data_IF_363033428139
#
_entry.id   IF_363033428139
#
_cell.length_a   1.000
_cell.length_b   1.000
_cell.length_c   1.000
_cell.angle_alpha   90.00
_cell.angle_beta   90.00
_cell.angle_gamma   90.00
#
_symmetry.space_group_name_H-M   'P 1'
#
loop_
_entity.id
_entity.type
_entity.pdbx_description
1 polymer ?
#
# COMPACT_ATOMS: atom_id res chain seq x y z
N UNK A 1 16.25 15.48 14.12
CA UNK A 1 17.06 14.21 14.14
C UNK A 1 16.33 13.06 13.82
N UNK A 2 17.84 12.23 13.27
CA UNK A 2 17.49 10.85 13.25
C UNK A 2 18.57 10.03 13.94
N UNK A 3 18.10 8.68 14.26
CA UNK A 3 19.34 8.10 14.92
C UNK A 3 19.51 6.73 14.28
N UNK A 4 20.54 6.39 13.81
CA UNK A 4 20.91 5.03 13.05
C UNK A 4 21.42 4.28 14.00
N UNK A 5 21.22 3.09 14.21
CA UNK A 5 22.43 1.95 15.09
C UNK A 5 23.01 1.45 13.96
N UNK A 6 24.36 1.36 13.97
CA UNK A 6 25.72 0.85 13.35
C UNK A 6 26.12 -0.35 14.09
N UNK A 7 25.54 -1.81 14.07
CA UNK A 7 26.20 -2.77 15.12
C UNK A 7 26.97 -3.20 14.09
N UNK A 8 27.91 -3.89 15.40
CA UNK A 8 29.36 -4.28 14.36
C UNK A 8 30.14 -3.35 13.66
N UNK A 9 30.20 -2.19 14.32
CA UNK A 9 31.04 -1.47 13.08
C UNK A 9 32.38 -1.41 13.46
N UNK A 10 33.09 -1.04 12.45
CA UNK A 10 34.60 -1.07 12.51
C UNK A 10 35.22 -0.04 12.69
N UNK A 11 35.59 0.54 13.84
CA UNK A 11 36.44 2.07 13.77
C UNK A 11 37.86 1.76 13.00
N UNK A 12 38.24 3.01 12.05
CA UNK A 12 39.64 3.60 11.93
C UNK A 12 39.58 2.87 10.06
N UNK A 13 38.30 1.95 9.64
CA UNK A 13 38.03 1.70 8.24
C UNK A 13 37.29 2.47 7.55
N UNK A 14 37.71 3.62 6.61
CA UNK A 14 37.09 4.11 5.18
C UNK A 14 37.50 3.79 4.30
N UNK A 15 36.20 3.85 3.19
CA UNK A 15 35.74 4.80 3.63
C UNK A 15 34.30 4.26 4.19
N UNK A 16 33.38 5.17 4.67
CA UNK A 16 31.76 4.87 5.09
C UNK A 16 30.72 5.81 4.11
N UNK A 17 29.93 5.62 3.47
CA UNK A 17 29.26 6.14 2.51
C UNK A 17 27.70 6.38 3.19
N UNK A 18 27.39 7.77 2.99
CA UNK A 18 26.17 8.20 3.64
C UNK A 18 25.60 8.57 1.95
N UNK A 19 24.48 7.98 2.30
CA UNK A 19 23.45 8.63 1.04
C UNK A 19 21.79 8.80 1.51
N UNK A 20 21.48 10.15 1.15
CA UNK A 20 20.64 10.97 1.32
C UNK A 20 20.06 11.23 0.05
N UNK A 21 18.18 11.36 0.70
CA UNK A 21 17.30 11.58 -0.47
C UNK A 21 16.39 12.86 0.81
N UNK A 22 16.00 13.57 -0.13
CA UNK A 22 14.90 14.20 0.75
C UNK A 22 14.11 15.36 -0.53
N UNK A 23 12.91 15.62 -0.12
CA UNK A 23 11.97 16.14 -1.25
C UNK A 23 11.20 17.58 -0.47
N UNK A 24 11.13 18.55 -1.31
CA UNK A 24 10.19 19.72 -0.76
C UNK A 24 8.60 19.55 -0.90
N UNK A 25 7.83 20.36 -0.72
CA UNK A 25 6.46 20.45 -0.29
C UNK A 25 5.89 22.05 -0.60
N UNK A 26 6.94 22.97 -1.06
CA UNK A 26 6.79 24.33 -1.31
C UNK A 26 7.58 24.66 -2.35
N UNK A 27 6.96 25.29 -2.90
CA UNK A 27 7.38 26.62 -4.13
C UNK A 27 8.67 27.81 -3.74
N UNK A 28 8.77 28.15 -2.34
CA UNK A 28 9.94 29.05 -2.23
C UNK A 28 10.77 28.23 -2.31
N UNK A 29 12.00 28.85 -1.52
CA UNK A 29 13.97 28.91 -1.65
C UNK A 29 13.43 27.62 -0.10
N UNK A 30 14.60 26.99 -0.01
CA UNK A 30 14.86 25.84 0.90
C UNK A 30 16.35 26.09 1.18
N UNK A 31 16.69 26.34 2.30
CA UNK A 31 18.60 25.79 2.87
C UNK A 31 18.28 24.64 3.52
N UNK A 32 18.90 23.68 3.50
CA UNK A 32 19.04 22.34 3.91
C UNK A 32 20.64 22.30 4.59
N UNK A 33 20.37 22.16 5.80
CA UNK A 33 21.85 21.59 6.92
C UNK A 33 21.94 20.31 6.94
N UNK A 34 22.18 19.43 6.87
CA UNK A 34 22.25 18.60 7.29
C UNK A 34 24.05 17.87 8.36
N UNK A 35 23.95 17.50 9.37
CA UNK A 35 24.67 17.25 10.34
C UNK A 35 24.76 15.76 10.55
N UNK A 36 26.17 14.85 10.56
CA UNK A 36 26.50 13.44 11.15
C UNK A 36 27.56 13.62 12.49
N UNK A 37 26.79 13.42 13.44
CA UNK A 37 27.64 13.26 14.54
C UNK A 37 28.22 14.99 14.96
N UNK A 38 27.49 16.01 14.83
CA UNK A 38 27.83 17.09 15.03
C UNK A 38 28.82 17.64 13.55
N UNK A 39 29.53 17.15 12.92
CA UNK A 39 30.01 17.35 11.96
C UNK A 39 28.90 17.71 10.92
N UNK A 40 29.05 18.84 9.72
CA UNK A 40 28.31 19.08 8.25
C UNK A 40 28.86 18.34 7.41
N UNK A 41 27.76 17.27 7.05
CA UNK A 41 28.34 16.47 5.39
C UNK A 41 27.40 17.28 4.24
N UNK A 42 26.11 17.67 4.50
CA UNK A 42 25.61 18.49 3.05
C UNK A 42 24.98 20.17 3.78
N UNK A 43 24.89 21.10 2.77
CA UNK A 43 24.71 22.25 2.98
C UNK A 43 24.43 22.89 1.75
N UNK A 44 23.48 23.17 1.66
CA UNK A 44 22.72 23.66 0.40
C UNK A 44 21.37 24.65 0.53
N UNK A 45 21.24 25.54 -0.89
CA UNK A 45 20.25 25.89 -1.12
C UNK A 45 19.73 25.93 -2.17
N UNK A 46 18.40 25.43 -1.96
CA UNK A 46 17.89 25.04 -3.91
C UNK A 46 16.08 26.11 -3.57
N UNK A 47 15.53 25.30 -4.91
CA UNK A 47 14.15 26.08 -5.21
C UNK A 47 13.17 25.17 -5.66
N UNK A 48 11.78 25.87 -5.33
CA UNK A 48 10.58 24.82 -5.78
C UNK A 48 10.21 23.47 -5.49
N UNK A 49 9.11 23.07 -6.19
CA UNK A 49 8.99 21.33 -5.32
C UNK A 49 9.92 21.12 -6.02
N UNK A 50 11.31 20.09 -5.56
CA UNK A 50 11.66 19.42 -6.19
C UNK A 50 12.39 18.29 -5.05
N UNK A 51 13.26 17.49 -5.65
CA UNK A 51 13.92 16.05 -5.19
C UNK A 51 15.11 16.48 -4.99
N UNK A 52 15.68 16.01 -4.03
CA UNK A 52 17.83 16.01 -4.14
C UNK A 52 18.04 14.94 -3.52
N UNK A 53 19.20 14.65 -4.02
CA UNK A 53 19.91 12.81 -3.92
C UNK A 53 20.80 13.44 -3.87
N UNK A 54 22.30 12.97 -2.80
CA UNK A 54 23.08 13.45 -2.35
C UNK A 54 24.04 12.19 -1.33
N UNK A 55 25.25 12.48 -1.97
CA UNK A 55 26.14 11.18 -1.32
C UNK A 55 27.70 11.99 -0.82
N UNK A 56 27.70 10.99 0.75
CA UNK A 56 28.86 11.94 1.44
C UNK A 56 29.73 10.45 1.66
N UNK A 57 30.87 10.73 1.67
CA UNK A 57 31.74 10.12 1.97
C UNK A 57 32.67 10.43 3.05
N UNK A 58 32.59 9.71 4.22
CA UNK A 58 32.96 10.00 5.75
C UNK A 58 34.46 10.35 5.53
N UNK A 59 34.89 10.87 6.39
CA UNK A 59 36.49 11.13 6.17
C UNK A 59 36.69 10.93 8.34
N UNK A 60 35.53 10.64 9.26
CA UNK A 60 35.50 10.51 10.45
C UNK A 60 34.97 8.97 10.86
N UNK A 61 35.47 9.04 12.03
CA UNK A 61 35.20 6.94 12.23
C UNK A 61 33.91 7.01 13.08
N UNK A 62 33.02 6.15 12.43
CA UNK A 62 31.85 5.65 13.34
C UNK A 62 31.42 5.41 14.13
N UNK A 63 30.66 5.69 15.41
CA UNK A 63 30.14 5.45 16.24
C UNK A 63 29.22 4.27 16.54
N UNK A 64 28.95 3.38 17.86
CA UNK A 64 28.11 2.54 17.55
C UNK A 64 26.85 2.93 17.52
N UNK A 65 26.15 4.14 17.33
CA UNK A 65 24.89 4.86 17.20
C UNK A 65 25.40 6.21 16.38
N UNK A 66 24.87 6.28 15.56
CA UNK A 66 25.15 7.70 14.29
C UNK A 66 24.00 8.41 14.33
N UNK A 67 24.08 9.54 14.72
CA UNK A 67 23.09 10.98 14.78
C UNK A 67 23.35 11.56 13.55
N UNK A 68 22.13 12.24 12.72
CA UNK A 68 22.15 12.70 11.79
C UNK A 68 20.88 14.12 12.14
N UNK A 69 21.26 14.79 12.01
CA UNK A 69 20.37 16.09 12.35
C UNK A 69 19.80 17.16 11.41
N UNK A 70 19.04 17.39 10.94
CA UNK A 70 18.62 17.84 9.52
C UNK A 70 17.68 18.57 9.98
N UNK A 71 18.38 20.51 9.62
CA UNK A 71 17.89 21.42 9.63
C UNK A 71 17.56 22.45 8.66
N UNK A 72 16.72 22.79 8.51
CA UNK A 72 15.82 24.16 7.56
C UNK A 72 16.23 25.35 8.46
N UNK A 73 17.60 25.81 7.30
CA UNK A 73 18.34 27.21 7.89
C UNK A 73 17.56 28.33 7.77
N UNK A 74 17.13 29.44 8.86
CA UNK A 74 16.01 30.44 8.15
C UNK A 74 17.11 31.62 8.43
N UNK A 75 17.66 32.26 6.70
CA UNK A 75 18.61 32.88 6.38
C UNK A 75 18.88 33.27 5.11
N UNK A 76 17.76 32.82 4.23
CA UNK A 76 17.15 33.00 2.86
C UNK A 76 15.96 33.97 2.88
N UNK A 77 15.29 34.49 3.90
CA UNK A 77 13.87 35.56 3.80
C UNK A 77 12.45 34.50 3.45
N UNK A 78 12.67 32.79 3.47
CA UNK A 78 11.89 32.23 2.58
C UNK A 78 10.42 32.26 3.43
N UNK A 79 9.43 32.11 3.02
CA UNK A 79 7.92 32.54 3.99
C UNK A 79 7.85 31.17 4.50
N UNK A 80 8.25 29.94 3.63
CA UNK A 80 7.95 28.42 4.48
C UNK A 80 9.18 27.71 3.87
N UNK A 81 9.63 26.72 4.49
CA UNK A 81 10.01 25.96 4.33
C UNK A 81 10.26 24.67 4.57
N UNK A 82 9.71 23.85 3.95
CA UNK A 82 8.95 22.74 3.95
C UNK A 82 9.65 21.29 3.26
N UNK A 83 10.55 20.66 4.12
CA UNK A 83 11.36 19.83 3.72
C UNK A 83 11.23 18.40 4.58
N UNK A 84 10.67 17.20 3.74
CA UNK A 84 10.64 15.96 3.91
C UNK A 84 11.68 14.85 3.72
N UNK A 85 12.14 14.12 4.42
CA UNK A 85 13.66 13.21 4.95
C UNK A 85 12.96 12.04 3.75
N UNK A 86 12.78 11.44 2.70
CA UNK A 86 12.80 10.42 1.85
C UNK A 86 13.48 9.14 2.55
N UNK A 87 14.97 9.17 2.32
CA UNK A 87 15.68 8.07 2.97
C UNK A 87 17.44 8.58 3.52
N UNK A 88 17.87 7.76 4.86
CA UNK A 88 18.79 8.25 5.36
C UNK A 88 19.36 6.81 4.99
N UNK A 89 20.43 6.04 4.01
CA UNK A 89 21.43 4.74 3.65
C UNK A 89 22.81 5.31 4.37
N UNK A 90 23.16 4.27 5.26
CA UNK A 90 24.03 4.09 5.66
C UNK A 90 25.40 3.12 5.29
N UNK A 91 25.86 2.79 4.79
CA UNK A 91 27.31 2.00 4.06
C UNK A 91 28.53 1.89 5.35
N UNK A 92 28.70 0.98 5.92
CA UNK A 92 30.12 0.57 6.54
C UNK A 92 30.43 -0.30 6.46
N UNK A 93 32.37 -0.24 6.81
CA UNK A 93 32.78 -1.53 7.09
C UNK A 93 32.12 -2.11 8.62
N UNK A 94 32.11 -3.39 9.05
CA UNK A 94 31.30 -3.90 9.83
C UNK A 94 32.38 -5.39 10.54
N UNK A 95 32.71 -5.81 11.34
CA UNK A 95 32.38 -7.08 11.77
C UNK A 95 31.49 -8.10 11.64
N UNK A 96 31.85 -9.28 11.21
CA UNK A 96 30.96 -10.32 11.30
C UNK A 96 30.63 -10.65 12.82
N UNK A 97 30.17 -10.00 13.77
CA UNK A 97 29.78 -10.46 14.97
C UNK A 97 28.22 -9.82 14.86
N UNK A 98 27.45 -11.01 15.11
CA UNK A 98 25.50 -10.82 14.03
C UNK A 98 25.00 -10.58 16.11
N UNK A 99 24.96 -10.72 17.15
CA UNK A 99 24.59 -10.56 18.41
C UNK A 99 23.23 -10.92 18.63
N UNK A 100 22.83 -11.98 17.60
CA UNK A 100 21.80 -12.99 18.17
C UNK A 100 20.72 -12.72 17.65
N UNK A 101 20.83 -12.16 16.03
CA UNK A 101 20.00 -11.82 14.93
C UNK A 101 20.11 -13.25 14.17
N UNK A 102 18.80 -13.31 13.44
CA UNK A 102 18.58 -14.93 12.76
C UNK A 102 18.61 -14.35 11.07
N UNK A 103 18.47 -13.17 10.92
CA UNK A 103 18.62 -12.65 9.18
C UNK A 103 19.63 -11.63 9.00
N UNK A 104 20.28 -11.38 7.78
CA UNK A 104 21.17 -10.17 7.43
C UNK A 104 21.35 -9.80 5.98
N UNK A 105 21.61 -8.68 5.81
CA UNK A 105 21.71 -8.73 4.44
C UNK A 105 22.70 -7.42 4.77
N UNK A 106 24.47 -7.96 4.05
CA UNK A 106 25.43 -7.80 4.15
C UNK A 106 26.17 -7.39 2.94
N UNK A 107 27.59 -7.07 2.68
CA UNK A 107 28.54 -7.57 1.64
C UNK A 107 29.43 -8.13 1.83
N UNK A 108 30.59 -8.35 0.54
CA UNK A 108 31.33 -9.61 1.05
C UNK A 108 32.66 -9.13 0.04
N UNK A 109 33.71 -8.67 0.22
CA UNK A 109 35.03 -8.35 -0.92
C UNK A 109 35.63 -9.72 -0.78
N UNK A 110 36.31 -9.86 -1.84
CA UNK A 110 36.60 -10.86 -2.34
C UNK A 110 38.30 -10.77 -1.51
N UNK A 111 38.51 -11.93 -1.14
CA UNK A 111 39.80 -12.28 -0.47
C UNK A 111 40.64 -12.68 -1.74
N UNK A 112 42.14 -12.20 -1.31
CA UNK A 112 43.00 -13.19 -1.94
C UNK A 112 42.95 -14.22 -2.22
N UNK A 113 43.24 -15.39 -3.40
CA UNK A 113 42.19 -16.39 -3.97
C UNK A 113 41.26 -16.59 -4.72
N UNK A 114 40.95 -17.50 -5.27
CA UNK A 114 39.75 -17.95 -5.79
C UNK A 114 38.58 -18.53 -4.91
N UNK A 115 38.84 -18.04 -3.17
CA UNK A 115 37.41 -18.41 -2.42
C UNK A 115 37.84 -17.81 -1.38
N UNK A 116 36.81 -17.26 -0.80
CA UNK A 116 37.27 -16.33 0.45
C UNK A 116 36.60 -17.15 1.61
N UNK A 117 37.14 -17.12 2.67
CA UNK A 117 36.50 -18.07 4.06
C UNK A 117 35.74 -16.83 4.96
N UNK A 118 34.41 -17.02 5.16
CA UNK A 118 33.41 -15.96 5.96
C UNK A 118 33.39 -16.78 7.36
N UNK A 119 33.97 -16.20 8.46
CA UNK A 119 33.71 -16.45 9.81
C UNK A 119 32.71 -15.73 10.64
N UNK A 120 31.48 -16.23 10.77
CA UNK A 120 30.28 -15.38 11.21
C UNK A 120 30.06 -15.75 13.35
N UNK A 121 29.85 -14.78 14.12
CA UNK A 121 30.04 -15.25 15.31
C UNK A 121 28.68 -14.86 16.25
N UNK A 122 28.24 -15.38 16.58
CA UNK A 122 26.81 -14.84 17.46
C UNK A 122 25.48 -14.91 16.62
N UNK A 123 25.26 -16.07 15.80
CA UNK A 123 24.43 -15.28 14.89
C UNK A 123 23.35 -16.31 15.96
N UNK A 124 21.96 -16.58 15.45
CA UNK A 124 21.09 -16.72 16.21
C UNK A 124 20.66 -18.83 16.87
N UNK A 125 21.08 -18.96 15.69
CA UNK A 125 20.42 -20.48 15.09
C UNK A 125 21.82 -20.60 14.37
N UNK A 126 22.07 -22.00 14.55
CA UNK A 126 23.52 -23.17 14.07
C UNK A 126 22.59 -23.71 12.39
N UNK A 127 22.08 -23.75 12.13
CA UNK A 127 21.27 -24.20 10.80
C UNK A 127 20.85 -23.35 9.71
N UNK A 128 22.27 -22.70 9.17
CA UNK A 128 22.01 -21.25 8.65
C UNK A 128 21.93 -21.35 7.12
N UNK A 129 21.68 -20.83 5.98
CA UNK A 129 22.40 -20.83 4.79
C UNK A 129 22.47 -19.25 4.25
N UNK A 130 23.46 -19.25 3.83
CA UNK A 130 23.92 -17.74 2.86
C UNK A 130 23.45 -17.92 1.71
N UNK A 131 22.97 -16.87 0.94
CA UNK A 131 22.73 -16.66 -0.41
C UNK A 131 23.91 -15.64 -1.00
N UNK A 132 24.48 -15.56 -2.06
CA UNK A 132 25.03 -14.64 -2.73
C UNK A 132 24.14 -14.69 -3.49
N UNK A 133 23.62 -13.09 -3.72
CA UNK A 133 22.71 -12.66 -4.60
C UNK A 133 23.05 -12.03 -5.65
N UNK A 134 24.04 -12.02 -5.58
CA UNK A 134 25.14 -11.55 -6.52
C UNK A 134 25.25 -12.44 -8.08
N UNK A 135 25.66 -13.49 -7.48
CA UNK A 135 25.51 -14.41 -8.61
C UNK A 135 25.17 -15.35 -7.95
N UNK A 136 23.49 -16.09 -7.91
CA UNK A 136 22.98 -16.60 -7.73
C UNK A 136 22.87 -17.81 -7.18
N UNK A 137 23.63 -17.63 -5.78
CA UNK A 137 24.16 -19.10 -5.34
C UNK A 137 23.49 -19.17 -4.04
N UNK A 138 23.23 -20.65 -3.66
CA UNK A 138 23.49 -20.57 -2.45
C UNK A 138 24.34 -21.14 -1.83
N UNK A 139 24.77 -20.98 -0.59
CA UNK A 139 26.11 -21.18 0.10
C UNK A 139 25.82 -22.06 1.09
N UNK A 140 25.77 -23.12 1.33
CA UNK A 140 26.10 -23.58 3.15
C UNK A 140 27.19 -23.33 3.90
N UNK A 141 26.58 -23.53 5.10
CA UNK A 141 27.41 -23.13 6.39
C UNK A 141 27.59 -24.03 7.49
N UNK A 142 28.46 -24.44 7.93
CA UNK A 142 29.28 -25.44 8.89
C UNK A 142 29.62 -24.36 10.37
N UNK A 143 28.52 -25.14 11.47
CA UNK A 143 28.56 -24.78 12.78
C UNK A 143 30.03 -25.22 13.08
N UNK A 144 31.08 -24.07 13.65
CA UNK A 144 32.14 -25.29 14.25
C UNK A 144 32.83 -24.23 14.79
N UNK A 145 33.19 -24.33 16.35
CA UNK A 145 34.31 -23.79 16.97
C UNK A 145 33.47 -22.17 17.63
N UNK A 146 32.06 -22.45 17.99
CA UNK A 146 31.14 -21.40 18.10
C UNK A 146 31.08 -20.26 17.08
N UNK A 147 31.38 -20.48 15.78
CA UNK A 147 31.46 -19.79 14.76
C UNK A 147 30.60 -20.76 13.47
N UNK A 148 29.81 -19.59 12.81
CA UNK A 148 29.52 -20.26 11.19
C UNK A 148 30.51 -19.72 10.66
N UNK A 149 31.07 -21.13 9.90
CA UNK A 149 31.97 -20.88 8.69
C UNK A 149 31.27 -21.06 7.18
N UNK A 150 31.69 -19.93 6.32
CA UNK A 150 31.42 -20.59 4.92
C UNK A 150 32.87 -20.28 3.82
N UNK A 151 32.72 -21.13 2.74
CA UNK A 151 33.55 -20.65 1.64
C UNK A 151 32.79 -20.01 0.65
N UNK A 152 33.46 -19.04 0.51
CA UNK A 152 32.83 -17.59 -0.30
C UNK A 152 33.21 -17.62 -1.91
N UNK A 153 32.94 -18.75 -3.11
CA UNK A 153 33.66 -18.52 -4.41
C UNK A 153 33.67 -16.66 -5.00
N UNK A 154 35.25 -16.32 -4.67
CA UNK A 154 35.43 -15.14 -5.31
C UNK A 154 34.87 -14.88 -6.54
N UNK A 155 34.06 -13.58 -7.01
CA UNK A 155 33.71 -13.00 -8.53
C UNK A 155 34.00 -11.84 -8.57
N UNK A 156 35.50 -11.64 -8.65
CA UNK A 156 35.98 -10.61 -8.97
C UNK A 156 35.43 -9.13 -8.68
N UNK A 157 34.13 -9.34 -7.66
CA UNK A 157 33.74 -7.94 -7.35
C UNK A 157 32.60 -8.11 -6.13
N UNK A 158 32.47 -7.13 -5.33
CA UNK A 158 31.69 -7.01 -4.51
C UNK A 158 30.25 -7.31 -4.05
N UNK A 159 30.25 -8.80 -3.62
CA UNK A 159 28.93 -9.38 -3.70
C UNK A 159 27.82 -9.36 -2.52
N UNK A 160 26.51 -9.05 -3.07
CA UNK A 160 25.55 -8.71 -1.96
C UNK A 160 25.33 -10.26 -1.68
N UNK A 161 25.32 -10.18 -0.25
CA UNK A 161 24.96 -11.55 0.73
C UNK A 161 23.62 -11.69 1.51
N UNK A 162 23.24 -12.32 1.77
CA UNK A 162 21.81 -12.15 2.37
C UNK A 162 21.77 -13.85 3.76
N UNK A 163 21.86 -13.60 4.72
CA UNK A 163 22.02 -14.65 5.45
C UNK A 163 20.71 -14.62 6.10
N UNK A 164 20.34 -16.29 6.33
CA UNK A 164 19.27 -16.53 7.25
C UNK A 164 18.96 -17.71 7.88
N UNK A 165 18.48 -17.90 9.15
CA UNK A 165 18.57 -19.08 10.08
C UNK A 165 17.09 -19.78 9.12
N UNK A 166 17.80 -21.27 8.95
CA UNK A 166 16.76 -21.89 8.41
C UNK A 166 15.30 -22.43 9.15
N UNK A 167 15.64 -22.73 10.13
CA UNK A 167 14.59 -22.31 11.74
C UNK A 167 13.71 -21.61 11.40
N UNK A 168 13.75 -19.99 10.79
CA UNK A 168 13.08 -19.22 11.10
C UNK A 168 12.57 -18.76 9.58
N UNK A 169 12.43 -19.90 8.90
CA UNK A 169 11.44 -19.98 7.44
C UNK A 169 10.39 -20.22 7.95
N UNK A 170 9.34 -19.20 7.48
CA UNK A 170 8.24 -19.29 7.89
C UNK A 170 7.42 -20.76 6.87
N UNK A 171 7.08 -21.31 7.54
CA UNK A 171 5.98 -22.88 6.80
C UNK A 171 4.91 -22.39 6.01
N UNK A 172 4.25 -22.45 5.19
CA UNK A 172 3.24 -22.63 4.50
C UNK A 172 2.58 -23.30 4.37
N UNK A 173 1.56 -24.17 5.86
CA UNK A 173 1.16 -25.62 5.69
C UNK A 173 0.60 -25.75 4.66
N UNK A 174 -0.38 -25.28 4.00
CA UNK A 174 -1.50 -24.86 3.17
C UNK A 174 -1.57 -23.60 2.15
N UNK A 175 -1.81 -24.05 0.88
CA UNK A 175 -2.01 -23.46 0.12
C UNK A 175 -3.89 -23.43 -0.30
N UNK A 176 -3.84 -22.30 -1.00
CA UNK A 176 -5.36 -23.01 -1.41
C UNK A 176 -5.95 -22.40 -2.36
N UNK A 177 -6.55 -23.19 -3.27
CA UNK A 177 -6.53 -22.80 -4.70
C UNK A 177 -7.65 -21.63 -4.65
N UNK A 178 -7.03 -20.42 -5.19
CA UNK A 178 -8.64 -19.83 -5.58
C UNK A 178 -9.03 -19.71 -6.96
N UNK A 179 -10.30 -20.28 -7.29
CA UNK A 179 -10.89 -19.92 -8.94
C UNK A 179 -11.22 -18.31 -9.09
N UNK A 180 -10.62 -18.18 -10.24
CA UNK A 180 -10.82 -17.06 -10.27
C UNK A 180 -12.34 -16.55 -11.57
N UNK A 181 -13.65 -16.02 -11.36
CA UNK A 181 -14.71 -15.56 -11.78
C UNK A 181 -14.22 -14.90 -13.51
N UNK A 182 -14.67 -15.63 -14.58
CA UNK A 182 -14.50 -14.91 -16.05
C UNK A 182 -15.18 -13.68 -15.97
N UNK A 183 -14.55 -12.86 -16.28
CA UNK A 183 -15.00 -11.14 -16.40
C UNK A 183 -14.85 -10.90 -17.50
N UNK A 184 -14.58 -11.54 -18.48
CA UNK A 184 -14.23 -10.90 -19.88
C UNK A 184 -15.53 -10.43 -20.36
N UNK A 185 -15.56 -9.39 -20.93
CA UNK A 185 -16.56 -8.57 -21.43
C UNK A 185 -17.12 -9.26 -22.56
N UNK A 186 -16.60 -10.29 -23.32
CA UNK A 186 -17.41 -11.16 -23.95
C UNK A 186 -18.56 -12.22 -23.43
N UNK A 187 -18.12 -12.18 -22.16
CA UNK A 187 -19.01 -13.04 -21.11
C UNK A 187 -20.22 -12.11 -21.00
N UNK A 188 -20.29 -11.13 -19.94
CA UNK A 188 -20.78 -10.00 -18.86
C UNK A 188 -21.30 -9.02 -19.75
N UNK A 189 -21.18 -8.98 -20.98
CA UNK A 189 -21.50 -7.79 -22.14
C UNK A 189 -23.27 -7.21 -21.99
N UNK A 190 -23.86 -7.90 -21.55
CA UNK A 190 -25.39 -7.36 -21.32
C UNK A 190 -25.43 -6.67 -20.31
N UNK A 191 -24.87 -6.93 -18.84
CA UNK A 191 -24.41 -6.08 -17.55
C UNK A 191 -24.85 -4.51 -17.44
N UNK A 192 -26.11 -4.11 -17.39
CA UNK A 192 -26.15 -2.51 -17.61
C UNK A 192 -26.55 -2.14 -15.86
N UNK A 193 -26.87 -2.98 -14.92
CA UNK A 193 -27.32 -3.07 -13.62
C UNK A 193 -26.40 -3.16 -12.47
N UNK A 194 -25.11 -2.84 -12.32
CA UNK A 194 -24.00 -3.44 -11.44
C UNK A 194 -24.33 -3.59 -10.08
N UNK A 195 -24.40 -4.31 -9.31
CA UNK A 195 -24.30 -4.59 -8.10
C UNK A 195 -22.80 -5.63 -7.65
N UNK A 196 -22.27 -4.41 -6.24
CA UNK A 196 -21.27 -5.61 -6.40
C UNK A 196 -20.98 -5.31 -4.12
N UNK A 197 -20.98 -6.06 -3.87
CA UNK A 197 -21.29 -6.75 -2.58
C UNK A 197 -20.15 -7.34 -2.02
N UNK A 198 -20.51 -7.77 -0.64
CA UNK A 198 -19.52 -9.15 -0.51
C UNK A 198 -19.78 -10.55 -0.07
N UNK A 199 -19.81 -11.34 -0.48
CA UNK A 199 -20.11 -12.87 -0.06
C UNK A 199 -20.87 -12.84 1.29
N UNK A 200 -20.79 -12.32 2.42
CA UNK A 200 -21.78 -12.23 4.02
C UNK A 200 -23.31 -11.74 3.39
N UNK A 201 -23.53 -10.59 2.41
CA UNK A 201 -24.60 -9.91 1.98
C UNK A 201 -25.16 -10.55 0.41
N UNK A 202 -24.60 -12.13 -0.14
CA UNK A 202 -24.55 -12.86 -1.48
C UNK A 202 -26.25 -13.03 -1.62
N UNK A 203 -26.79 -13.39 -0.68
CA UNK A 203 -28.31 -13.82 -0.53
C UNK A 203 -29.16 -13.12 -0.86
N UNK A 204 -28.85 -11.38 -0.02
CA UNK A 204 -29.66 -10.42 0.10
C UNK A 204 -29.34 -9.48 -1.28
N UNK A 205 -28.49 -9.50 -1.87
CA UNK A 205 -27.74 -8.79 -2.96
C UNK A 205 -28.38 -9.46 -4.02
N UNK A 206 -28.73 -10.91 -4.28
CA UNK A 206 -29.18 -11.69 -5.40
C UNK A 206 -30.82 -11.39 -5.35
N UNK A 207 -31.86 -11.82 -4.13
CA UNK A 207 -33.06 -10.81 -3.99
C UNK A 207 -33.00 -9.63 -4.72
N UNK A 208 -32.24 -8.70 -4.39
CA UNK A 208 -32.23 -6.95 -4.95
C UNK A 208 -32.10 -7.45 -6.78
N UNK A 209 -31.09 -7.88 -7.05
CA UNK A 209 -30.51 -8.41 -8.51
C UNK A 209 -32.14 -9.15 -9.23
N UNK A 210 -32.76 -9.88 -8.25
CA UNK A 210 -33.46 -10.57 -8.97
C UNK A 210 -34.50 -9.81 -9.23
N UNK A 211 -35.34 -8.51 -8.14
CA UNK A 211 -36.23 -7.64 -8.70
C UNK A 211 -36.06 -7.05 -9.59
N UNK A 212 -34.63 -6.08 -9.44
CA UNK A 212 -34.27 -5.36 -10.50
C UNK A 212 -34.31 -6.01 -11.78
N UNK A 213 -34.32 -7.28 -12.40
CA UNK A 213 -34.24 -7.87 -13.28
C UNK A 213 -36.15 -8.30 -13.83
N UNK A 214 -37.13 -8.08 -12.91
CA UNK A 214 -38.40 -8.25 -13.25
C UNK A 214 -38.84 -7.70 -14.24
N UNK A 215 -39.67 -8.20 -14.92
CA UNK A 215 -40.35 -7.53 -16.66
C UNK A 215 -38.98 -6.87 -17.09
N UNK A 216 -38.37 -7.30 -17.46
CA UNK A 216 -36.53 -7.14 -18.05
C UNK A 216 -36.20 -5.65 -17.71
N UNK A 217 -36.81 -5.36 -16.75
CA UNK A 217 -36.15 -3.40 -16.88
C UNK A 217 -34.84 -3.28 -16.73
N UNK A 218 -33.84 -3.84 -16.60
CA UNK A 218 -32.76 -4.00 -16.35
C UNK A 218 -31.74 -5.47 -16.85
N UNK A 219 -30.60 -5.91 -16.61
CA UNK A 219 -29.75 -7.14 -16.78
C UNK A 219 -28.77 -6.16 -15.67
N UNK A 220 -29.14 -6.78 -14.38
CA UNK A 220 -28.42 -6.70 -13.41
C UNK A 220 -27.87 -8.00 -13.21
N UNK A 221 -26.43 -7.82 -12.52
CA UNK A 221 -25.65 -9.03 -11.80
C UNK A 221 -25.09 -8.43 -10.56
N UNK A 222 -24.63 -9.28 -10.24
CA UNK A 222 -23.94 -9.41 -8.72
C UNK A 222 -22.14 -10.05 -8.74
N UNK A 223 -21.80 -9.07 -8.19
CA UNK A 223 -20.34 -9.25 -8.40
C UNK A 223 -19.37 -9.20 -7.11
N UNK A 224 -18.93 -10.08 -6.54
CA UNK A 224 -18.20 -10.53 -5.30
C UNK A 224 -16.90 -8.99 -5.28
N UNK A 225 -16.90 -8.40 -4.41
CA UNK A 225 -15.41 -7.53 -4.10
C UNK A 225 -14.36 -8.42 -3.97
N UNK A 226 -14.06 -9.52 -3.25
CA UNK A 226 -13.18 -9.93 -3.11
C UNK A 226 -12.66 -11.08 -4.19
N UNK A 227 -13.30 -11.11 -5.35
CA UNK A 227 -12.47 -11.97 -7.19
C UNK A 227 -12.27 -10.31 -7.49
N UNK A 228 -12.89 -9.09 -7.19
CA UNK A 228 -12.07 -7.89 -7.96
C UNK A 228 -11.03 -7.43 -6.76
N UNK A 229 -10.48 -7.88 -6.08
CA UNK A 229 -9.35 -6.98 -5.39
C UNK A 229 -8.51 -8.53 -5.98
N UNK A 230 -8.77 -9.28 -6.04
CA UNK A 230 -7.47 -10.46 -6.49
C UNK A 230 -7.06 -10.35 -8.45
N UNK A 231 -8.64 -9.75 -8.61
CA UNK A 231 -7.97 -9.76 -10.53
C UNK A 231 -8.04 -8.41 -10.62
N UNK A 232 -8.47 -6.92 -9.94
CA UNK A 232 -7.84 -5.82 -10.41
C UNK A 232 -7.15 -5.01 -9.48
N UNK A 233 -6.70 -5.51 -8.30
CA UNK A 233 -5.78 -4.99 -7.73
C UNK A 233 -4.72 -5.44 -7.04
N UNK A 234 -4.26 -6.56 -7.81
CA UNK A 234 -3.41 -7.58 -7.53
C UNK A 234 -3.22 -8.51 -6.13
N UNK A 235 -4.23 -8.27 -5.96
CA UNK A 235 -4.44 -9.37 -4.02
C UNK A 235 -4.92 -8.00 -3.05
N UNK A 236 -4.54 -6.77 -3.90
CA UNK A 236 -4.81 -5.93 -1.95
C UNK A 236 -6.06 -5.39 -1.50
N UNK A 237 -6.39 -6.68 -0.86
CA UNK A 237 -7.77 -6.90 0.12
C UNK A 237 -8.31 -4.79 0.50
N UNK A 238 -9.55 -5.00 0.13
CA UNK A 238 -10.14 -3.60 0.38
C UNK A 238 -9.70 -2.37 -0.50
N UNK A 239 -8.94 -2.61 -1.94
CA UNK A 239 -8.36 -1.58 -1.77
C UNK A 239 -9.51 -1.01 -3.34
N UNK A 240 -10.45 -0.13 -3.09
CA UNK A 240 -11.21 0.95 -3.90
C UNK A 240 -10.63 0.81 -5.24
N UNK A 241 -9.52 0.51 -5.59
CA UNK A 241 -9.12 1.14 -7.39
C UNK A 241 -9.40 -0.82 -7.98
N UNK A 242 -9.80 -1.38 -7.47
CA UNK A 242 -10.29 -2.75 -7.69
C UNK A 242 -11.73 -3.08 -8.02
N UNK A 243 -12.54 -2.24 -7.93
CA UNK A 243 -13.76 -1.54 -8.08
C UNK A 243 -14.04 -0.67 -9.27
N UNK A 244 -13.25 0.54 -9.27
CA UNK A 244 -12.69 1.16 -10.10
C UNK A 244 -12.19 0.77 -11.43
N UNK A 245 -11.11 0.21 -11.37
CA UNK A 245 -10.08 -0.86 -12.52
C UNK A 245 -11.40 -1.88 -12.90
N UNK A 246 -12.16 -2.63 -12.38
CA UNK A 246 -13.26 -3.48 -12.50
C UNK A 246 -14.31 -2.72 -13.88
N UNK A 247 -14.55 -1.76 -13.27
CA UNK A 247 -15.61 -0.62 -13.86
C UNK A 247 -15.43 -0.38 -14.88
N UNK A 248 -13.67 -0.07 -15.22
CA UNK A 248 -13.61 0.43 -16.25
C UNK A 248 -13.23 -0.73 -17.36
N UNK A 249 -12.76 -1.60 -17.09
CA UNK A 249 -12.73 -3.07 -17.65
C UNK A 249 -13.70 -3.16 -18.55
N UNK A 250 -15.02 -3.58 -18.00
CA UNK A 250 -16.57 -3.69 -17.89
C UNK A 250 -17.20 -2.72 -19.11
N UNK A 251 -16.36 -1.56 -18.87
CA UNK A 251 -17.54 -0.32 -20.19
C UNK A 251 -17.10 0.02 -20.59
N UNK A 252 -15.55 -0.44 -21.05
CA UNK A 252 -15.10 -0.93 -22.60
C UNK A 252 -15.42 -1.76 -23.51
N UNK A 253 -16.64 -1.36 -24.14
CA UNK A 253 -16.51 -2.44 -25.33
C UNK A 253 -15.81 -2.30 -26.45
N UNK A 254 -15.77 -2.96 -27.54
CA UNK A 254 -14.53 -2.65 -28.41
C UNK A 254 -14.64 -1.87 -29.44
N UNK A 255 -15.54 -1.84 -29.62
CA UNK A 255 -16.29 -0.38 -30.69
C UNK A 255 -17.47 0.49 -30.76
N UNK A 256 -17.70 0.80 -29.45
CA UNK A 256 -19.13 2.03 -28.66
C UNK A 256 -18.44 2.79 -27.80
N UNK A 257 -18.76 4.32 -27.83
CA UNK A 257 -18.67 5.32 -26.86
C UNK A 257 -19.97 5.47 -25.94
N UNK A 258 -20.88 4.43 -26.05
CA UNK A 258 -21.65 4.22 -25.12
C UNK A 258 -21.26 2.90 -24.01
N UNK A 259 -20.72 3.28 -22.66
CA UNK A 259 -21.27 2.38 -21.77
C UNK A 259 -22.49 1.57 -21.41
N UNK A 260 -22.71 0.57 -21.37
CA UNK A 260 -23.51 -0.61 -21.15
C UNK A 260 -23.70 -0.73 -19.50
N UNK A 261 -23.39 -0.04 -18.78
CA UNK A 261 -23.58 -0.03 -17.37
C UNK A 261 -24.20 1.81 -17.26
N UNK A 262 -25.12 1.49 -16.96
CA UNK A 262 -26.47 2.74 -16.65
C UNK A 262 -26.33 2.76 -15.16
N UNK A 263 -26.35 1.86 -13.93
CA UNK A 263 -26.14 1.99 -12.51
C UNK A 263 -25.25 1.10 -12.25
N UNK A 264 -24.57 1.70 -10.89
CA UNK A 264 -23.48 0.57 -10.12
C UNK A 264 -24.25 0.90 -8.75
N UNK A 265 -24.45 -0.12 -8.13
CA UNK A 265 -24.91 -0.18 -6.72
C UNK A 265 -24.39 -1.02 -5.60
N UNK A 266 -23.86 -0.35 -4.48
CA UNK A 266 -22.70 -0.77 -3.91
C UNK A 266 -23.87 -1.64 -2.31
N UNK A 267 -23.73 -2.88 -2.50
CA UNK A 267 -24.44 -3.42 -0.95
C UNK A 267 -23.68 -3.75 0.03
N UNK A 268 -23.25 -3.21 0.87
CA UNK A 268 -22.48 -3.14 2.17
C UNK A 268 -22.05 -2.12 2.59
N UNK A 269 -21.40 -2.54 4.20
CA UNK A 269 -21.02 -1.43 4.58
C UNK A 269 -19.63 -0.82 3.95
N UNK A 270 -19.44 0.42 4.05
CA UNK A 270 -18.16 1.28 3.75
C UNK A 270 -17.49 2.37 5.10
N UNK A 271 -15.95 1.78 5.44
CA UNK A 271 -15.56 2.70 6.40
C UNK A 271 -14.47 3.30 5.31
N UNK A 272 -14.11 4.43 6.48
CA UNK A 272 -13.01 5.22 5.74
C UNK A 272 -11.54 4.61 5.99
N UNK A 273 -10.66 5.19 5.25
CA UNK A 273 -9.35 4.28 4.72
C UNK A 273 -8.21 5.15 5.41
N UNK A 274 -8.58 6.93 5.52
CA UNK A 274 -7.93 7.67 6.02
C UNK A 274 -7.38 7.85 7.00
N UNK A 275 -7.12 8.89 7.68
CA UNK A 275 -6.94 9.33 8.86
C UNK A 275 -7.42 10.89 9.09
N UNK A 276 -7.44 11.38 8.42
CA UNK A 276 -7.63 13.00 8.24
C UNK A 276 -8.80 13.49 9.05
N UNK A 277 -9.71 12.54 8.50
CA UNK A 277 -11.21 13.47 9.08
C UNK A 277 -11.51 12.16 9.94
N UNK A 278 -11.42 11.58 10.25
CA UNK A 278 -12.02 10.38 11.14
C UNK A 278 -10.96 9.14 12.10
N UNK A 279 -11.28 8.87 13.70
CA UNK A 279 -10.24 8.25 13.72
C UNK A 279 -10.28 6.96 13.73
N UNK A 280 -10.92 6.69 12.69
CA UNK A 280 -11.44 4.88 12.45
C UNK A 280 -11.31 4.62 11.13
N UNK A 281 -10.25 4.32 10.70
CA UNK A 281 -9.66 4.02 9.43
C UNK A 281 -9.60 2.58 9.98
N UNK A 282 -10.37 1.74 8.53
CA UNK A 282 -10.14 0.35 8.62
C UNK A 282 -8.52 0.10 8.34
N UNK A 283 -8.02 0.11 7.75
CA UNK A 283 -6.27 -0.16 7.59
C UNK A 283 -5.47 -0.38 8.45
N UNK A 284 -5.71 0.33 9.49
CA UNK A 284 -4.98 0.03 11.14
C UNK A 284 -5.82 -0.78 12.29
N UNK A 285 -6.72 -1.03 11.84
CA UNK A 285 -7.33 -1.52 12.57
C UNK A 285 -8.41 -2.97 12.67
N UNK A 286 -8.35 -4.03 13.25
CA UNK A 286 -8.89 -5.22 12.66
C UNK A 286 -10.20 -5.42 12.65
N UNK A 287 -10.78 -4.83 13.55
CA UNK A 287 -12.25 -4.70 13.87
C UNK A 287 -13.04 -4.05 12.58
N UNK A 288 -12.33 -2.75 12.72
CA UNK A 288 -12.84 -1.81 11.50
C UNK A 288 -12.40 -2.51 10.15
N UNK A 289 -11.32 -2.78 9.76
CA UNK A 289 -10.95 -4.21 8.80
C UNK A 289 -12.38 -4.91 8.39
N UNK A 290 -12.59 -5.60 9.52
CA UNK A 290 -13.55 -6.73 9.36
C UNK A 290 -14.95 -6.47 8.82
N UNK A 291 -15.22 -5.53 9.71
CA UNK A 291 -16.70 -4.49 9.45
C UNK A 291 -16.83 -3.79 8.22
N UNK A 292 -16.00 -3.66 7.43
CA UNK A 292 -15.68 -2.84 6.10
C UNK A 292 -15.90 -4.21 4.73
N UNK A 293 -17.17 -3.93 4.61
CA UNK A 293 -17.73 -4.92 3.53
C UNK A 293 -17.03 -4.38 2.21
N UNK A 294 -17.73 -3.03 1.67
CA UNK A 294 -17.15 -2.75 0.71
C UNK A 294 -16.71 -1.17 1.21
N UNK A 295 -15.16 -1.44 0.48
CA UNK A 295 -14.69 -0.10 0.84
C UNK A 295 -15.23 1.35 -0.39
N UNK A 296 -15.30 2.70 0.40
CA UNK A 296 -15.48 3.99 -0.60
C UNK A 296 -13.67 4.42 -1.10
N UNK A 297 -13.63 5.23 -1.85
CA UNK A 297 -13.05 5.80 -3.03
C UNK A 297 -12.41 7.32 -1.75
N UNK A 298 -11.07 7.58 -1.63
CA UNK A 298 -10.54 8.92 -1.80
C UNK A 298 -10.59 9.16 0.23
N UNK A 299 -10.10 10.56 0.57
CA UNK A 299 -10.18 11.11 1.86
C UNK A 299 -10.55 13.03 1.61
N UNK A 300 -11.78 12.95 1.97
CA UNK A 300 -12.59 11.96 2.74
C UNK A 300 -13.46 11.09 1.79
N UNK A 301 -14.42 10.03 2.07
CA UNK A 301 -15.03 8.81 1.37
C UNK A 301 -15.39 9.17 0.57
N UNK A 302 -16.24 9.22 -0.38
CA UNK A 302 -16.84 9.09 -1.77
C UNK A 302 -16.79 7.90 -2.74
N UNK A 303 -18.21 7.45 -2.73
CA UNK A 303 -18.47 6.55 -3.86
C UNK A 303 -18.27 6.98 -5.00
N UNK A 304 -19.03 8.62 -5.21
CA UNK A 304 -18.87 9.22 -6.43
C UNK A 304 -17.37 9.04 -7.28
N UNK A 305 -16.40 9.00 -6.78
CA UNK A 305 -14.84 8.76 -7.13
C UNK A 305 -14.54 7.37 -7.77
N UNK A 306 -15.38 6.06 -7.89
CA UNK A 306 -15.33 4.87 -7.88
C UNK A 306 -15.77 4.65 -9.01
N UNK A 307 -16.69 6.05 -9.83
CA UNK A 307 -17.32 5.84 -11.10
C UNK A 307 -16.73 6.91 -11.97
N UNK A 308 -15.07 8.47 -11.55
CA UNK A 308 -14.94 8.84 -12.28
C UNK A 308 -13.94 8.45 -13.20
N UNK A 309 -13.67 8.94 -14.26
CA UNK A 309 -12.59 8.63 -14.90
C UNK A 309 -12.76 7.19 -15.67
N UNK A 310 -13.94 6.23 -16.48
CA UNK A 310 -14.09 5.18 -16.27
C UNK A 310 -14.25 5.00 -17.62
N UNK A 311 -14.53 5.84 -18.81
CA UNK A 311 -14.43 5.73 -20.12
C UNK A 311 -13.58 7.50 -20.46
N UNK A 312 -14.04 8.46 -19.84
CA UNK A 312 -13.02 9.79 -19.90
C UNK A 312 -12.01 9.91 -19.14
N UNK A 313 -11.20 10.56 -18.89
CA UNK A 313 -10.11 11.24 -18.12
C UNK A 313 -10.20 11.89 -17.27
N UNK A 314 -12.04 12.33 -17.25
CA UNK A 314 -12.30 13.69 -16.51
C UNK A 314 -12.88 12.93 -14.49
N UNK A 315 -13.18 14.15 -14.17
CA UNK A 315 -13.23 13.35 -12.75
C UNK A 315 -14.77 13.63 -12.71
N UNK A 316 -15.77 13.76 -13.31
CA UNK A 316 -16.81 14.12 -13.45
C UNK A 316 -17.48 12.56 -12.88
N UNK A 317 -18.28 12.36 -12.49
CA UNK A 317 -19.15 11.14 -12.31
C UNK A 317 -20.33 10.43 -13.74
N UNK A 318 -19.07 9.65 -13.92
CA UNK A 318 -19.68 8.84 -15.31
C UNK A 318 -20.95 8.21 -15.36
N UNK A 319 -21.01 7.38 -14.35
CA UNK A 319 -22.16 6.27 -14.00
C UNK A 319 -22.76 6.74 -12.31
N UNK A 320 -24.03 6.93 -12.48
CA UNK A 320 -24.62 7.04 -11.20
C UNK A 320 -24.49 5.55 -10.35
N UNK A 321 -24.43 6.29 -8.92
CA UNK A 321 -23.86 4.97 -7.83
C UNK A 321 -24.68 5.08 -6.88
N UNK A 322 -25.01 4.47 -6.14
CA UNK A 322 -25.73 4.08 -4.85
C UNK A 322 -25.13 2.95 -3.58
N UNK A 323 -25.41 3.74 -2.57
CA UNK A 323 -24.88 2.74 -1.84
C UNK A 323 -26.47 1.97 -0.80
N UNK A 324 -26.50 0.69 0.06
CA UNK A 324 -26.64 0.53 1.11
C UNK A 324 -25.44 0.01 1.81
N UNK A 325 -25.56 0.23 3.39
CA UNK A 325 -24.52 0.26 3.85
C UNK A 325 -25.20 -1.19 4.78
N UNK A 326 -25.59 -2.17 4.68
CA UNK A 326 -25.90 -3.02 5.10
C UNK A 326 -24.42 -3.93 5.67
N UNK A 327 -25.07 -4.53 6.46
CA UNK A 327 -24.06 -5.54 7.45
C UNK A 327 -24.45 -6.88 7.48
N UNK A 328 -25.49 -7.60 6.96
CA UNK A 328 -26.28 -8.82 7.10
C UNK A 328 -27.71 -8.79 6.16
N UNK A 329 -27.85 -9.98 5.62
CA UNK A 329 -28.88 -9.95 4.65
C UNK A 329 -29.99 -9.18 5.01
N UNK A 330 -30.78 -9.39 6.31
CA UNK A 330 -31.68 -8.79 6.59
C UNK A 330 -31.98 -7.73 6.58
N UNK A 331 -30.53 -6.90 7.00
CA UNK A 331 -30.49 -5.36 6.15
C UNK A 331 -30.92 -5.02 5.12
N UNK A 332 -30.33 -5.91 3.75
CA UNK A 332 -30.81 -5.94 2.47
C UNK A 332 -32.05 -6.31 2.32
N UNK A 333 -32.88 -7.25 2.87
CA UNK A 333 -34.13 -7.20 2.86
C UNK A 333 -34.86 -5.87 3.07
N UNK A 334 -34.55 -5.66 4.42
CA UNK A 334 -35.87 -4.29 4.73
C UNK A 334 -35.40 -3.20 3.60
N UNK A 335 -34.20 -2.89 3.18
CA UNK A 335 -34.20 -2.15 1.90
C UNK A 335 -34.97 -2.62 1.50
N UNK A 336 -34.40 -3.53 0.14
CA UNK A 336 -35.43 -4.33 -0.48
C UNK A 336 -37.04 -4.24 -0.44
N UNK A 337 -37.68 -4.35 0.81
CA UNK A 337 -39.01 -4.49 0.49
C UNK A 337 -39.56 -2.80 0.50
N UNK A 338 -38.56 -1.80 1.16
CA UNK A 338 -39.61 -0.42 0.81
C UNK A 338 -39.21 -0.29 -0.44
N UNK A 339 -38.17 -0.63 -1.26
CA UNK A 339 -38.14 -0.44 -2.86
C UNK A 339 -39.28 -0.94 -3.66
N UNK A 340 -39.82 -2.18 -3.09
CA UNK A 340 -40.85 -2.59 -3.52
C UNK A 340 -41.88 -1.75 -3.62
N UNK A 341 -42.30 -2.04 -2.13
CA UNK A 341 -43.22 -0.87 -1.89
C UNK A 341 -43.58 0.21 -2.49
N UNK A 342 -42.21 0.99 -2.78
CA UNK A 342 -42.19 2.69 -3.33
C UNK A 342 -42.73 2.00 -4.34
N UNK A 343 -42.00 1.63 -5.26
CA UNK A 343 -42.38 0.90 -7.09
C UNK A 343 -43.37 1.12 -7.21
N UNK A 344 -44.39 -0.03 -6.43
CA UNK A 344 -45.33 -0.20 -6.49
C UNK A 344 -46.58 0.54 -5.91
N UNK A 345 -46.66 1.16 -5.32
CA UNK A 345 -47.20 2.49 -4.61
C UNK A 345 -48.18 3.05 -5.53
N UNK A 346 -49.38 3.00 -5.52
CA UNK A 346 -50.00 4.28 -6.24
C UNK A 346 -49.93 5.58 -5.86
N UNK A 347 -50.17 6.62 -6.16
CA UNK A 347 -50.68 8.22 -5.68
C UNK A 347 -51.21 7.99 -4.86
N UNK A 348 -50.58 8.98 -3.59
CA UNK A 348 -50.95 8.92 -2.04
C UNK A 348 -50.56 10.11 -1.93
N UNK A 349 -52.22 10.84 -0.81
CA UNK A 349 -51.69 12.26 -0.68
C UNK A 349 -50.37 12.59 0.31
N UNK A 350 -49.98 11.42 1.21
CA UNK A 350 -48.11 12.04 1.54
C UNK A 350 -47.32 12.19 0.68
N UNK A 351 -47.39 11.15 -0.32
CA UNK A 351 -45.94 11.62 -1.58
C UNK A 351 -46.15 12.82 -2.12
N UNK A 352 -47.17 14.02 -1.90
CA UNK A 352 -46.91 15.37 -2.33
C UNK A 352 -46.74 15.88 -0.87
N UNK A 353 -46.43 15.41 0.35
CA UNK A 353 -45.93 16.30 1.62
C UNK A 353 -44.34 16.19 1.72
N UNK A 354 -43.56 17.18 1.52
CA UNK A 354 -42.34 17.36 1.16
C UNK A 354 -42.10 18.16 2.61
N UNK A 355 -41.06 17.40 3.54
CA UNK A 355 -40.61 18.14 4.72
C UNK A 355 -39.32 19.11 4.44
N UNK A 356 -39.08 20.23 4.33
CA UNK A 356 -37.54 21.18 4.35
C UNK A 356 -36.85 21.67 5.59
N UNK A 357 -35.92 20.98 6.19
CA UNK A 357 -35.59 21.72 6.81
C UNK A 357 -34.56 22.56 6.59
N UNK A 358 -34.43 23.94 7.18
CA UNK A 358 -33.07 25.36 6.64
C UNK A 358 -32.57 25.04 7.97
N UNK A 359 -31.41 24.74 8.25
CA UNK A 359 -30.53 25.20 9.46
C UNK A 359 -29.89 26.35 9.48
N UNK A 360 -30.43 26.85 10.28
CA UNK A 360 -30.07 27.87 11.12
C UNK A 360 -28.42 28.09 11.63
N UNK A 361 -27.79 29.38 11.32
CA UNK A 361 -26.93 29.72 11.82
C UNK A 361 -26.64 31.02 12.47
N UNK A 362 -27.04 31.30 13.29
CA UNK A 362 -27.32 32.58 14.34
C UNK A 362 -26.14 33.34 14.69
N UNK A 363 -25.40 33.73 13.67
CA UNK A 363 -25.33 35.08 14.62
C UNK A 363 -25.41 36.31 13.57
N UNK A 364 -26.49 36.76 14.13
CA UNK A 364 -27.04 38.46 13.58
C UNK A 364 -26.10 39.27 14.70
#
# INVERSE_FOLDING_TARGET
TKTLSTPGFVSGIEPTKVNLSFATKSHYGHHLNVKMNNQTIYDTIFWGLTSKKTTYTTTGNLTSTTIFDLSSIDDINATTDNIELAYIYLTYPRNFIFNGIYKQNFRIKDSNGSKTLLQIEQFLNNNVVLWDLTNHRRIPMVYQNSKLNAIVPNSGNEKECYIISEDSVKYIPKLEKKNFVNYLPTVINTTDYVIITNNLLWTGATAYKDYRNLNNKYSANCYDVEQLYDQFSYGIKKHPLAIKNFLKYISTPSNSNDSLIKYVFLIGKGIHSGTWSYWESFRKNTANFEACLVPSYGNPSSDNMLTTKILTNNNTNEIPIGRIAATNNNEVNIYLDKVIQHENASAAEWMKRVIHFGGGNTTE
#
